data_IF_879845854020
#
_entry.id   IF_879845854020
#
_cell.length_a   1.000
_cell.length_b   1.000
_cell.length_c   1.000
_cell.angle_alpha   90.00
_cell.angle_beta   90.00
_cell.angle_gamma   90.00
#
_symmetry.space_group_name_H-M   'P 1'
#
loop_
_entity.id
_entity.type
_entity.pdbx_description
1 polymer ?
#
# COMPACT_ATOMS: atom_id res chain seq x y z
N UNK A 1 22.94 -39.34 47.09
CA UNK A 1 22.29 -40.44 47.75
C UNK A 1 23.10 -41.34 48.34
N UNK A 2 23.09 -41.13 49.60
CA UNK A 2 23.85 -41.83 50.71
C UNK A 2 23.18 -43.05 51.27
N UNK A 3 23.85 -44.24 51.83
CA UNK A 3 22.96 -45.22 52.70
C UNK A 3 23.67 -45.62 53.60
N UNK A 4 22.98 -45.81 54.58
CA UNK A 4 23.45 -46.25 56.30
C UNK A 4 24.88 -46.95 56.17
N UNK A 5 24.97 -47.83 55.02
CA UNK A 5 26.94 -48.34 55.41
C UNK A 5 27.58 -47.23 54.59
N UNK A 6 27.17 -46.33 53.89
CA UNK A 6 28.30 -45.12 53.76
C UNK A 6 28.55 -45.14 52.34
N UNK A 7 27.89 -46.17 51.40
CA UNK A 7 28.17 -46.10 50.00
C UNK A 7 27.13 -44.58 49.04
N UNK A 8 28.05 -43.56 48.42
CA UNK A 8 27.28 -42.43 47.99
C UNK A 8 27.14 -43.00 46.40
N UNK A 9 25.83 -42.42 46.46
CA UNK A 9 25.56 -42.54 44.69
C UNK A 9 25.02 -41.04 44.00
N UNK A 10 25.48 -40.64 42.72
CA UNK A 10 25.43 -38.89 42.25
C UNK A 10 24.34 -39.49 41.50
N UNK A 11 23.12 -38.26 41.51
CA UNK A 11 22.78 -38.03 40.30
C UNK A 11 22.82 -37.11 39.39
N UNK A 12 23.11 -36.79 38.44
CA UNK A 12 23.38 -36.26 37.53
C UNK A 12 22.13 -35.68 36.88
N UNK A 13 21.62 -34.83 36.53
CA UNK A 13 21.11 -34.36 35.10
C UNK A 13 21.60 -33.35 34.64
N UNK A 14 21.82 -33.88 32.91
CA UNK A 14 22.46 -33.09 31.56
C UNK A 14 21.57 -32.04 31.56
N UNK A 15 21.15 -30.46 31.29
CA UNK A 15 20.66 -30.00 30.16
C UNK A 15 21.58 -29.43 29.49
N UNK A 16 20.62 -29.50 27.75
CA UNK A 16 20.92 -29.03 26.66
C UNK A 16 20.43 -27.61 26.03
N UNK A 17 21.12 -26.58 26.17
CA UNK A 17 20.39 -25.36 25.48
C UNK A 17 21.69 -24.91 24.18
N UNK A 18 20.28 -24.25 23.29
CA UNK A 18 21.02 -23.59 22.24
C UNK A 18 20.92 -22.15 22.56
N UNK A 19 22.00 -21.51 22.01
CA UNK A 19 21.85 -19.83 22.05
C UNK A 19 21.79 -19.93 20.33
N UNK A 20 21.14 -18.79 20.11
CA UNK A 20 20.77 -17.97 19.06
C UNK A 20 20.20 -17.07 19.27
N UNK A 21 21.30 -15.39 18.83
CA UNK A 21 21.21 -13.93 19.25
C UNK A 21 20.97 -13.48 17.47
N UNK A 22 20.99 -14.21 16.79
CA UNK A 22 21.39 -13.97 15.52
C UNK A 22 19.98 -13.41 14.50
N UNK A 23 20.03 -12.11 14.35
CA UNK A 23 18.20 -11.57 13.38
C UNK A 23 18.85 -12.16 12.05
N UNK A 24 17.34 -12.28 11.34
CA UNK A 24 17.94 -12.36 10.14
C UNK A 24 18.22 -11.11 9.27
N UNK A 25 18.90 -11.66 8.45
CA UNK A 25 20.45 -10.84 7.57
C UNK A 25 19.22 -10.22 6.55
N UNK A 26 19.14 -8.77 6.93
CA UNK A 26 18.11 -7.95 5.62
C UNK A 26 19.04 -7.75 4.52
N UNK A 27 20.40 -7.64 4.31
CA UNK A 27 21.25 -7.25 3.59
C UNK A 27 20.70 -7.54 1.85
N UNK A 28 20.08 -6.75 1.14
CA UNK A 28 20.10 -7.39 -0.55
C UNK A 28 18.06 -7.27 -0.44
N UNK A 29 17.41 -7.56 0.95
CA UNK A 29 16.19 -7.35 0.86
C UNK A 29 15.70 -6.05 -0.06
N UNK A 30 14.39 -6.15 -0.82
CA UNK A 30 14.14 -5.18 -1.96
C UNK A 30 12.90 -5.03 -1.24
N UNK A 31 12.46 -4.11 -0.40
CA UNK A 31 10.96 -3.65 -0.11
C UNK A 31 11.07 -2.06 -0.39
N UNK A 32 9.85 -2.01 -1.30
CA UNK A 32 9.34 -0.84 -1.30
C UNK A 32 7.88 -0.63 -1.25
N UNK A 33 7.13 0.67 -1.24
CA UNK A 33 5.90 1.01 -1.18
C UNK A 33 5.76 1.36 -2.98
N UNK A 34 4.46 0.98 -3.93
CA UNK A 34 4.18 1.14 -5.02
C UNK A 34 3.92 3.10 -4.83
N UNK A 35 3.63 3.21 -6.44
CA UNK A 35 2.62 4.88 -6.21
C UNK A 35 1.58 4.46 -5.54
N UNK A 36 0.36 5.52 -4.90
CA UNK A 36 -0.92 5.23 -4.37
C UNK A 36 -1.99 5.57 -5.78
N UNK A 37 -2.75 4.49 -6.03
CA UNK A 37 -3.44 4.47 -7.30
C UNK A 37 -2.11 4.21 -8.40
N UNK A 38 -3.21 4.82 -9.56
CA UNK A 38 -2.34 4.55 -10.77
C UNK A 38 -1.08 5.83 -11.19
N UNK A 39 -1.56 6.81 -10.82
CA UNK A 39 -0.96 7.96 -11.37
C UNK A 39 -0.62 9.34 -9.85
N UNK A 40 -0.02 8.34 -8.32
CA UNK A 40 -0.17 8.71 -7.46
C UNK A 40 -0.83 9.89 -6.66
N UNK A 41 -1.95 10.07 -7.08
CA UNK A 41 -2.89 11.16 -7.31
C UNK A 41 -4.09 10.11 -6.93
N UNK A 42 -4.73 10.87 -5.47
CA UNK A 42 -6.24 10.66 -4.87
C UNK A 42 -6.90 11.54 -5.62
N UNK A 43 -8.42 10.78 -6.33
CA UNK A 43 -8.71 11.73 -6.86
C UNK A 43 -10.51 11.87 -5.91
N UNK A 44 -11.42 12.00 -6.44
CA UNK A 44 -12.54 12.41 -5.38
C UNK A 44 -13.25 10.88 -5.26
N UNK A 45 -13.15 10.11 -6.43
CA UNK A 45 -13.87 8.81 -6.31
C UNK A 45 -13.26 7.74 -5.32
N UNK A 46 -11.81 7.88 -5.48
CA UNK A 46 -10.65 7.74 -4.76
C UNK A 46 -11.10 7.83 -3.41
N UNK A 47 -10.78 8.65 -2.94
CA UNK A 47 -11.09 9.42 -1.82
C UNK A 47 -12.34 9.12 -0.82
N UNK A 48 -13.52 8.83 -1.64
CA UNK A 48 -14.82 7.79 -1.35
C UNK A 48 -14.99 6.43 -0.83
N UNK A 49 -13.93 5.84 -1.48
CA UNK A 49 -14.02 4.58 -1.63
C UNK A 49 -12.80 3.91 -0.53
N UNK A 50 -12.07 2.78 -1.08
CA UNK A 50 -11.23 1.96 -0.86
C UNK A 50 -9.81 1.90 -1.94
N UNK A 51 -8.82 2.05 -1.27
CA UNK A 51 -7.58 1.97 -1.85
C UNK A 51 -6.54 1.35 -1.54
N UNK A 52 -5.95 0.56 -2.47
CA UNK A 52 -5.25 -0.83 -2.88
C UNK A 52 -3.57 -0.37 -2.68
N UNK A 53 -2.97 -0.22 -1.68
CA UNK A 53 -1.76 -0.06 -1.48
C UNK A 53 -0.65 -1.19 -2.00
N UNK A 54 -0.31 -1.18 -2.75
CA UNK A 54 0.68 -2.49 -3.09
C UNK A 54 2.38 -1.53 -3.17
N UNK A 55 3.11 -3.09 -2.54
CA UNK A 55 4.58 -3.03 -2.98
C UNK A 55 5.17 -4.49 -3.27
N UNK A 56 6.76 -4.05 -3.50
CA UNK A 56 7.26 -4.94 -3.85
C UNK A 56 7.95 -5.75 -2.16
N UNK A 57 8.12 -6.85 -2.02
CA UNK A 57 9.43 -7.70 -1.07
C UNK A 57 9.65 -9.13 -1.92
N UNK A 58 10.84 -8.97 -1.86
CA UNK A 58 11.97 -9.82 -2.36
C UNK A 58 12.92 -9.52 -1.61
N UNK A 59 13.42 -10.74 -1.75
CA UNK A 59 14.91 -11.39 -1.61
C UNK A 59 14.80 -11.78 0.44
N UNK A 60 13.57 -11.90 0.81
CA UNK A 60 13.45 -12.22 1.98
C UNK A 60 14.50 -13.08 2.79
N UNK A 61 14.89 -13.06 3.48
CA UNK A 61 15.76 -13.93 4.54
C UNK A 61 15.36 -14.95 4.87
N UNK A 62 16.28 -15.78 4.53
CA UNK A 62 16.28 -17.52 4.38
C UNK A 62 16.05 -18.21 5.96
N UNK A 63 16.02 -17.53 6.85
CA UNK A 63 15.81 -18.28 7.97
C UNK A 63 14.78 -17.54 8.53
N UNK A 64 13.83 -16.46 8.17
CA UNK A 64 12.87 -15.74 8.75
C UNK A 64 11.77 -17.30 8.37
N UNK A 65 11.72 -17.13 9.61
CA UNK A 65 9.85 -18.33 9.86
C UNK A 65 8.73 -17.50 9.52
N UNK A 66 8.99 -16.03 10.42
CA UNK A 66 7.94 -14.96 9.56
C UNK A 66 8.09 -14.01 9.23
N UNK A 67 7.05 -13.33 8.64
CA UNK A 67 7.29 -12.14 8.01
C UNK A 67 6.24 -11.42 7.36
N UNK A 68 6.09 -10.40 8.46
CA UNK A 68 5.07 -9.30 8.65
C UNK A 68 4.97 -7.88 7.93
N UNK A 69 3.98 -7.21 6.89
CA UNK A 69 4.31 -6.11 6.59
C UNK A 69 2.91 -5.42 7.09
N UNK A 70 3.60 -4.00 7.72
CA UNK A 70 2.76 -3.38 8.39
C UNK A 70 3.14 -1.40 7.95
N UNK A 71 1.96 -0.99 7.48
CA UNK A 71 1.61 0.08 6.84
C UNK A 71 1.34 1.24 8.14
N UNK A 72 1.57 2.36 8.13
CA UNK A 72 0.78 3.34 8.86
C UNK A 72 0.07 4.25 7.82
N UNK A 73 -1.00 4.73 7.71
CA UNK A 73 -1.69 6.19 6.96
C UNK A 73 -2.34 6.40 8.08
N UNK A 74 -2.46 7.94 8.39
CA UNK A 74 -2.87 8.62 9.17
C UNK A 74 -3.09 8.35 10.87
N UNK A 75 -1.91 7.54 11.13
CA UNK A 75 -1.17 7.02 12.44
C UNK A 75 -2.16 5.94 12.38
N UNK A 76 -2.95 5.15 11.88
CA UNK A 76 -4.02 4.24 11.38
C UNK A 76 -3.28 2.86 11.28
N UNK A 77 -2.98 1.91 12.08
CA UNK A 77 -1.92 0.68 11.48
C UNK A 77 -2.43 -0.21 10.83
N UNK A 78 -2.35 -0.94 9.58
CA UNK A 78 -2.53 -1.85 8.53
C UNK A 78 -1.92 -3.09 8.59
N UNK A 79 -2.32 -4.49 8.31
CA UNK A 79 -1.39 -5.55 8.44
C UNK A 79 -1.34 -5.75 7.27
N UNK A 80 -0.62 -6.28 6.12
CA UNK A 80 -0.41 -6.11 4.79
C UNK A 80 -0.53 -7.58 4.37
N UNK A 81 -0.87 -7.75 3.25
CA UNK A 81 -1.22 -9.63 2.95
C UNK A 81 0.43 -9.35 2.20
N UNK A 82 1.02 -10.50 2.33
CA UNK A 82 2.31 -10.65 1.74
C UNK A 82 2.28 -11.96 0.96
N UNK A 83 2.23 -11.95 -0.63
CA UNK A 83 2.40 -12.64 -1.63
C UNK A 83 4.11 -12.88 -1.73
N UNK A 84 5.03 -13.94 -1.17
CA UNK A 84 6.24 -14.71 -1.06
C UNK A 84 6.02 -15.14 -2.96
N UNK A 85 5.53 -15.85 -3.33
CA UNK A 85 5.86 -16.13 -4.89
C UNK A 85 5.99 -15.21 -6.00
N UNK A 86 4.92 -13.99 -5.97
CA UNK A 86 4.71 -12.85 -6.79
C UNK A 86 6.23 -11.93 -6.56
N UNK A 87 6.42 -11.94 -5.00
CA UNK A 87 7.26 -11.08 -4.56
C UNK A 87 7.05 -9.67 -4.31
N UNK A 88 5.36 -9.68 -3.71
CA UNK A 88 4.70 -8.18 -3.66
C UNK A 88 4.08 -8.55 -2.08
N UNK A 89 3.28 -7.09 -2.03
CA UNK A 89 2.58 -7.11 -0.55
C UNK A 89 0.92 -6.13 -1.52
N UNK A 90 0.46 -6.48 -0.60
CA UNK A 90 -1.15 -5.10 -0.59
C UNK A 90 -1.78 -5.23 0.70
N UNK A 91 -2.21 -4.06 0.76
CA UNK A 91 -3.24 -3.55 1.79
C UNK A 91 -4.30 -2.61 1.26
N UNK A 92 -5.83 -2.62 1.80
CA UNK A 92 -6.86 -1.93 1.39
C UNK A 92 -6.40 -1.23 2.70
N UNK A 93 -6.65 0.23 2.07
CA UNK A 93 -6.99 1.47 2.83
C UNK A 93 -8.56 2.17 2.47
N UNK A 94 -9.17 2.81 3.58
CA UNK A 94 -9.95 3.87 2.79
C UNK A 94 -9.45 5.10 2.71
N UNK A 95 -10.19 5.42 1.27
CA UNK A 95 -9.93 7.10 1.38
C UNK A 95 -10.20 8.18 1.88
N UNK A 96 -10.66 7.94 2.27
CA UNK A 96 -11.06 9.07 3.36
C UNK A 96 -9.89 8.59 4.65
N UNK A 97 -8.91 8.21 5.03
CA UNK A 97 -8.04 7.85 5.95
C UNK A 97 -6.85 8.62 4.99
N UNK A 98 -6.62 8.41 3.71
CA UNK A 98 -5.77 8.90 3.33
C UNK A 98 -5.83 10.53 2.89
N UNK A 99 -7.02 10.91 2.94
CA UNK A 99 -7.43 12.21 2.79
C UNK A 99 -6.98 13.34 4.10
N UNK A 100 -7.42 12.37 4.99
CA UNK A 100 -7.40 12.74 6.26
C UNK A 100 -5.62 12.90 7.31
N UNK A 101 -5.19 12.06 6.08
CA UNK A 101 -3.39 11.97 6.63
C UNK A 101 -2.95 13.06 6.50
N UNK A 102 -2.20 13.73 7.30
CA UNK A 102 -1.69 15.36 7.33
C UNK A 102 -0.19 15.48 6.36
N UNK A 103 0.48 14.18 6.33
CA UNK A 103 1.56 14.10 5.98
C UNK A 103 1.89 13.60 4.05
N UNK A 104 0.61 13.07 3.81
CA UNK A 104 0.36 12.10 2.42
C UNK A 104 1.31 11.25 2.14
N UNK A 105 1.76 10.49 3.34
CA UNK A 105 3.03 9.48 3.44
C UNK A 105 1.82 8.39 3.83
N UNK A 106 2.69 7.09 2.98
CA UNK A 106 2.48 5.50 3.44
C UNK A 106 3.98 4.76 3.93
N UNK A 107 3.95 4.66 5.27
CA UNK A 107 5.01 4.08 5.62
C UNK A 107 4.63 2.74 6.18
N UNK A 108 5.52 2.13 5.42
CA UNK A 108 5.79 0.49 5.28
C UNK A 108 7.16 0.45 5.72
N UNK A 109 6.24 -0.63 7.16
CA UNK A 109 7.43 -1.30 8.16
C UNK A 109 7.66 -3.10 7.86
N UNK A 110 8.58 -3.92 6.91
CA UNK A 110 8.72 -4.96 7.10
C UNK A 110 9.55 -5.79 8.11
N UNK A 111 8.76 -6.68 9.16
CA UNK A 111 9.67 -7.30 10.11
C UNK A 111 10.23 -8.54 9.91
N UNK A 112 11.02 -9.42 10.22
CA UNK A 112 11.43 -10.79 9.85
C UNK A 112 11.65 -11.02 10.83
N UNK A 113 11.21 -12.25 11.16
CA UNK A 113 11.26 -13.01 12.91
C UNK A 113 11.99 -14.61 13.00
N UNK A 114 13.27 -15.48 13.04
CA UNK A 114 13.44 -16.25 12.81
C UNK A 114 13.11 -17.47 13.99
N UNK A 115 13.72 -18.56 14.09
CA UNK A 115 12.77 -19.53 14.83
C UNK A 115 12.94 -19.40 16.55
N UNK A 116 13.74 -18.40 16.74
CA UNK A 116 14.68 -18.24 17.82
C UNK A 116 13.79 -16.80 18.78
N UNK A 117 13.13 -16.42 18.19
CA UNK A 117 12.27 -15.03 17.88
C UNK A 117 13.32 -13.49 17.67
N UNK A 118 14.31 -13.92 17.52
CA UNK A 118 15.12 -12.51 16.96
C UNK A 118 14.52 -11.96 15.85
N UNK A 119 14.26 -10.71 15.75
CA UNK A 119 14.20 -9.96 14.43
C UNK A 119 15.03 -8.96 14.13
N UNK A 120 14.63 -8.63 12.95
CA UNK A 120 15.29 -7.54 11.89
C UNK A 120 13.95 -7.20 11.13
N UNK A 121 14.26 -5.56 10.64
CA UNK A 121 12.78 -4.72 10.02
C UNK A 121 13.78 -3.71 8.65
N UNK A 122 12.80 -3.83 7.98
CA UNK A 122 12.98 -2.63 6.11
C UNK A 122 12.15 -1.97 6.23
N UNK A 123 12.09 -0.76 5.91
CA UNK A 123 10.79 0.28 6.21
C UNK A 123 11.59 1.21 4.53
N UNK A 124 9.76 1.55 4.34
CA UNK A 124 10.15 2.51 2.62
C UNK A 124 8.96 3.13 2.98
N UNK A 125 8.94 4.72 2.62
CA UNK A 125 7.70 5.70 2.48
C UNK A 125 7.85 6.13 1.51
N UNK A 126 6.27 6.35 0.89
CA UNK A 126 5.84 6.51 -0.33
C UNK A 126 5.33 8.21 -0.18
N UNK A 127 5.39 8.89 -0.38
CA UNK A 127 4.80 10.19 -0.40
C UNK A 127 3.69 10.70 -1.89
N UNK A 128 2.59 11.17 -1.55
CA UNK A 128 0.87 11.16 -2.84
C UNK A 128 0.76 11.90 -2.29
N UNK A 129 -0.67 12.91 -3.17
CA UNK A 129 -1.22 13.86 -3.06
C UNK A 129 -2.33 13.70 -3.33
N UNK A 130 -3.70 14.74 -3.43
CA UNK A 130 -4.86 14.83 -3.62
C UNK A 130 -4.95 15.52 -4.27
N UNK A 131 -6.04 15.12 -5.45
CA UNK A 131 -6.69 16.45 -6.62
C UNK A 131 -8.32 15.22 -6.23
N UNK A 132 -9.19 16.67 -5.69
CA UNK A 132 -10.01 16.08 -5.76
C UNK A 132 -10.99 17.19 -5.93
N UNK A 133 -10.93 17.99 -6.82
CA UNK A 133 -11.06 19.29 -7.36
C UNK A 133 -11.49 18.83 -8.76
N UNK A 134 -12.96 18.69 -8.83
CA UNK A 134 -13.35 19.08 -10.33
C UNK A 134 -12.93 20.10 -11.08
N UNK A 135 -12.73 19.93 -12.50
CA UNK A 135 -12.51 21.54 -13.02
C UNK A 135 -13.33 22.30 -12.96
N UNK A 136 -12.96 23.62 -13.28
CA UNK A 136 -14.04 24.95 -13.14
C UNK A 136 -14.68 25.37 -14.28
N UNK A 137 -15.51 24.93 -14.07
CA UNK A 137 -16.84 25.36 -15.71
C UNK A 137 -17.50 26.85 -15.52
N UNK A 138 -17.37 27.44 -14.20
CA UNK A 138 -17.71 28.71 -14.41
C UNK A 138 -17.01 29.52 -15.36
N UNK A 139 -17.97 30.55 -15.86
CA UNK A 139 -17.41 30.97 -17.18
C UNK A 139 -17.41 31.09 -18.65
N UNK A 140 -17.79 29.09 -18.62
CA UNK A 140 -17.50 28.73 -19.88
C UNK A 140 -19.35 28.82 -20.61
N UNK A 141 -18.84 29.47 -21.48
CA UNK A 141 -20.35 29.93 -22.41
C UNK A 141 -20.13 29.35 -23.23
N UNK A 142 -20.79 28.14 -23.79
CA UNK A 142 -21.06 26.81 -24.66
C UNK A 142 -22.16 27.57 -24.93
N UNK A 143 -22.51 28.26 -26.14
CA UNK A 143 -23.70 28.25 -26.84
C UNK A 143 -23.64 27.50 -28.46
N UNK A 144 -24.87 27.40 -28.47
CA UNK A 144 -24.65 27.07 -30.78
C UNK A 144 -25.83 28.26 -30.81
N UNK A 145 -25.70 29.15 -32.08
CA UNK A 145 -26.58 29.69 -32.51
C UNK A 145 -27.91 29.19 -33.55
N UNK A 146 -28.64 30.34 -33.52
CA UNK A 146 -29.81 29.33 -34.53
C UNK A 146 -29.32 29.01 -35.34
N UNK A 147 -29.42 27.90 -35.71
CA UNK A 147 -29.47 27.07 -37.10
C UNK A 147 -29.96 28.04 -38.39
N UNK A 148 -29.44 28.05 -39.45
CA UNK A 148 -30.09 29.69 -40.30
C UNK A 148 -30.54 30.60 -39.05
N UNK A 149 -30.72 31.53 -39.80
CA UNK A 149 -31.57 32.73 -39.76
C UNK A 149 -32.94 32.96 -38.41
N UNK A 150 -33.74 32.36 -39.05
CA UNK A 150 -34.94 31.54 -38.35
C UNK A 150 -34.87 30.11 -37.25
N UNK A 151 -33.87 29.59 -37.23
CA UNK A 151 -33.76 28.43 -36.91
C UNK A 151 -34.64 27.39 -37.25
N UNK A 152 -34.80 27.51 -38.52
CA UNK A 152 -35.62 26.68 -39.59
C UNK A 152 -34.82 26.09 -40.81
N UNK A 153 -34.93 24.97 -40.99
CA UNK A 153 -33.79 24.57 -42.52
C UNK A 153 -35.60 24.57 -43.50
N UNK A 154 -35.45 25.57 -44.00
CA UNK A 154 -36.26 25.38 -45.40
C UNK A 154 -36.18 24.56 -46.73
N UNK A 155 -36.37 24.16 -47.68
CA UNK A 155 -36.10 22.97 -48.87
C UNK A 155 -35.18 23.58 -49.68
N UNK A 156 -34.65 25.06 -49.93
CA UNK A 156 -33.60 25.41 -50.06
C UNK A 156 -32.42 25.56 -49.20
N UNK A 157 -32.53 25.44 -48.52
CA UNK A 157 -31.45 26.07 -47.45
C UNK A 157 -31.19 23.85 -47.08
N UNK A 158 -32.06 23.39 -47.07
CA UNK A 158 -31.61 21.39 -46.95
C UNK A 158 -31.33 20.92 -48.71
N UNK A 159 -31.03 21.62 -49.68
CA UNK A 159 -30.36 21.61 -50.50
C UNK A 159 -28.99 21.94 -50.83
N UNK A 160 -28.83 22.49 -49.84
CA UNK A 160 -27.05 23.19 -49.58
C UNK A 160 -26.55 22.24 -48.55
N UNK A 161 -25.54 23.02 -48.17
CA UNK A 161 -24.81 23.13 -47.02
C UNK A 161 -25.37 23.68 -46.06
N UNK A 162 -25.71 23.61 -44.79
CA UNK A 162 -26.14 23.75 -43.38
C UNK A 162 -25.13 24.24 -42.38
N UNK A 163 -24.40 25.12 -42.30
CA UNK A 163 -23.84 25.51 -41.43
C UNK A 163 -23.79 25.73 -40.10
N UNK A 164 -24.02 25.35 -38.68
CA UNK A 164 -23.85 25.77 -37.69
C UNK A 164 -22.93 26.20 -36.56
N UNK A 165 -23.32 26.98 -36.25
CA UNK A 165 -22.17 28.06 -35.42
C UNK A 165 -22.21 27.96 -33.59
N UNK A 166 -22.01 28.37 -32.83
CA UNK A 166 -21.61 28.88 -31.39
C UNK A 166 -21.17 29.70 -30.89
#
# INVERSE_FOLDING_TARGET
>A
FTDTAGNSSTVSDTQLYTLDTTVPDVDGVNFTVDSVTADNVINASEAAGEVTITGVLKNIPADATTTVVTVVVNGVFYTATVDKAAGTWTVNVPGSGLVADTDKTIDATVTFTDTAGNSSTVSDTQLYTLDTTAPDVDGVNFTVDSVTADNVINASEAAGEVTITG
#
